data_IF_859746008095
#
_entry.id   IF_859746008095
#
_cell.length_a   1.000
_cell.length_b   1.000
_cell.length_c   1.000
_cell.angle_alpha   90.00
_cell.angle_beta   90.00
_cell.angle_gamma   90.00
#
_symmetry.space_group_name_H-M   'P 1'
#
loop_
_entity.id
_entity.type
_entity.pdbx_description
1 polymer ?
#
# COMPACT_ATOMS: atom_id res chain seq x y z
N UNK A 1 7.65 5.55 -15.98
CA UNK A 1 7.40 5.23 -14.13
C UNK A 1 6.16 5.62 -14.43
N UNK A 2 4.89 5.40 -14.00
CA UNK A 2 3.62 5.06 -13.66
C UNK A 2 3.05 6.33 -12.84
N UNK A 3 2.33 7.13 -12.57
CA UNK A 3 1.94 7.95 -11.73
C UNK A 3 0.84 7.23 -10.90
N UNK A 4 0.64 7.53 -9.76
CA UNK A 4 0.07 6.38 -8.77
C UNK A 4 -1.31 7.57 -7.69
N UNK A 5 -2.57 7.19 -7.63
CA UNK A 5 -3.37 7.79 -6.62
C UNK A 5 -3.39 6.80 -5.87
N UNK A 6 -4.23 6.95 -4.36
CA UNK A 6 -4.98 6.45 -3.43
C UNK A 6 -6.54 6.57 -3.38
N UNK A 7 -7.39 5.54 -3.54
CA UNK A 7 -8.79 5.90 -3.02
C UNK A 7 -8.98 5.92 -2.18
N UNK A 8 -9.97 5.98 -1.62
CA UNK A 8 -10.59 6.82 -0.23
C UNK A 8 -10.38 5.23 0.29
N UNK A 9 -10.52 4.33 0.11
CA UNK A 9 -10.07 2.93 1.24
C UNK A 9 -8.78 3.55 1.55
N UNK A 10 -7.67 2.93 0.32
CA UNK A 10 -6.49 3.62 0.70
C UNK A 10 -6.32 4.88 2.11
N UNK A 11 -6.71 6.14 1.71
CA UNK A 11 -6.40 6.97 2.34
C UNK A 11 -6.56 6.52 3.64
N UNK A 12 -8.07 6.09 3.88
CA UNK A 12 -8.71 5.87 5.30
C UNK A 12 -7.56 5.02 6.07
N UNK A 13 -6.96 4.18 4.91
CA UNK A 13 -6.46 2.65 6.13
C UNK A 13 -4.83 3.76 6.45
N UNK A 14 -4.30 4.56 5.13
CA UNK A 14 -3.22 4.89 5.66
C UNK A 14 -3.07 5.76 7.10
N UNK A 15 -4.12 6.41 7.06
CA UNK A 15 -4.44 7.60 8.20
C UNK A 15 -4.55 6.37 9.83
N UNK A 16 -4.98 5.59 9.42
CA UNK A 16 -5.42 4.31 10.51
C UNK A 16 -4.12 3.66 10.88
N UNK A 17 -3.08 3.45 9.59
CA UNK A 17 -2.23 3.27 10.02
C UNK A 17 -0.85 4.21 10.90
N UNK A 18 -1.37 5.29 10.56
CA UNK A 18 -0.53 6.06 11.44
C UNK A 18 -0.65 6.91 12.48
N UNK A 19 -1.97 6.96 12.82
CA UNK A 19 -2.78 7.20 13.68
C UNK A 19 -2.25 5.94 15.14
N UNK A 20 -2.65 4.40 14.83
CA UNK A 20 -1.76 3.28 15.18
C UNK A 20 -0.52 3.68 15.97
N UNK A 21 0.08 3.87 14.70
CA UNK A 21 1.48 4.07 14.68
C UNK A 21 2.14 4.83 15.70
N UNK A 22 1.36 6.08 15.94
CA UNK A 22 1.68 7.08 17.28
C UNK A 22 1.43 6.80 18.42
N UNK A 23 0.31 5.63 18.77
CA UNK A 23 -0.29 5.80 20.01
C UNK A 23 0.04 4.44 20.44
N UNK A 24 0.42 3.34 19.97
CA UNK A 24 1.54 2.11 20.19
C UNK A 24 3.02 2.30 20.12
N UNK A 25 3.37 3.25 19.25
CA UNK A 25 4.75 3.71 19.40
C UNK A 25 5.37 4.99 19.43
N UNK A 26 6.39 5.32 19.17
CA UNK A 26 6.62 6.99 19.56
C UNK A 26 6.74 7.55 17.80
N UNK A 27 6.33 8.66 18.09
CA UNK A 27 5.73 9.49 16.46
C UNK A 27 7.06 9.53 15.43
N UNK A 28 8.26 9.06 16.31
CA UNK A 28 9.64 8.99 15.09
C UNK A 28 9.84 7.22 14.63
N UNK A 29 8.63 6.69 14.99
CA UNK A 29 8.56 5.31 14.22
C UNK A 29 7.32 5.42 13.53
N UNK A 30 6.57 5.87 13.76
CA UNK A 30 4.90 6.32 12.56
C UNK A 30 5.61 6.69 11.77
N UNK A 31 6.09 8.21 11.73
CA UNK A 31 6.64 8.44 10.30
C UNK A 31 7.77 7.93 9.83
N UNK A 32 8.48 7.10 10.79
CA UNK A 32 9.41 5.94 9.63
C UNK A 32 8.70 4.97 8.84
N UNK A 33 7.79 4.44 9.43
CA UNK A 33 6.58 3.42 8.87
C UNK A 33 5.92 3.94 7.65
N UNK A 34 5.05 4.98 7.97
CA UNK A 34 4.65 5.88 7.18
C UNK A 34 5.86 5.91 5.77
N UNK A 35 7.16 6.61 6.01
CA UNK A 35 7.95 6.94 4.78
C UNK A 35 8.31 5.51 4.17
N UNK A 36 8.18 4.64 4.42
CA UNK A 36 8.53 2.75 4.09
C UNK A 36 6.93 2.50 3.39
N UNK A 37 6.07 2.87 3.58
CA UNK A 37 4.81 2.53 3.08
C UNK A 37 4.80 3.78 1.86
N UNK A 38 5.01 4.74 1.97
CA UNK A 38 5.73 5.96 0.46
C UNK A 38 6.56 5.16 -0.46
N UNK A 39 7.77 4.62 0.19
CA UNK A 39 8.87 4.26 -0.50
C UNK A 39 8.07 3.18 -1.29
N UNK A 40 7.12 2.26 -0.91
CA UNK A 40 6.32 0.94 -1.12
C UNK A 40 5.82 1.39 -2.95
N UNK A 41 4.78 2.82 -2.48
CA UNK A 41 3.67 2.84 -3.51
C UNK A 41 5.28 3.29 -4.66
N UNK A 42 6.32 4.31 -4.64
CA UNK A 42 7.27 4.16 -5.55
C UNK A 42 7.79 3.32 -6.04
N UNK A 43 7.98 2.37 -5.51
CA UNK A 43 8.38 1.40 -5.95
C UNK A 43 7.61 0.64 -7.02
N UNK A 44 6.21 0.44 -6.46
CA UNK A 44 4.91 0.09 -7.22
C UNK A 44 5.01 0.83 -8.68
N UNK A 45 4.85 2.22 -8.38
CA UNK A 45 5.15 3.11 -9.64
C UNK A 45 6.17 2.94 -10.52
N UNK A 46 7.17 2.57 -10.14
CA UNK A 46 8.42 2.50 -10.77
C UNK A 46 8.31 0.78 -11.69
N UNK A 47 7.76 -0.19 -11.24
CA UNK A 47 7.39 -1.22 -12.21
C UNK A 47 6.12 -2.18 -11.82
N UNK A 48 5.07 -1.81 -11.92
CA UNK A 48 3.66 -2.13 -11.31
C UNK A 48 3.70 -3.98 -11.85
N UNK A 49 4.08 -3.78 -12.75
CA UNK A 49 3.88 -5.62 -13.37
C UNK A 49 5.10 -6.95 -12.48
N UNK A 50 5.93 -6.27 -11.81
CA UNK A 50 7.10 -6.91 -11.45
C UNK A 50 6.05 -7.52 -9.73
N UNK A 51 5.36 -7.14 -9.50
CA UNK A 51 4.28 -7.36 -8.18
C UNK A 51 3.84 -8.60 -8.43
N UNK A 52 3.31 -9.24 -7.68
CA UNK A 52 2.04 -10.71 -8.00
C UNK A 52 0.75 -10.53 -8.04
N UNK A 53 0.01 -11.21 -8.62
CA UNK A 53 -1.44 -10.88 -8.92
C UNK A 53 -1.92 -11.35 -7.77
N UNK A 54 -3.05 -10.77 -7.03
CA UNK A 54 -4.01 -10.99 -5.41
C UNK A 54 -4.92 -11.79 -6.26
N UNK A 55 -5.39 -12.80 -7.04
CA UNK A 55 -6.29 -12.67 -7.14
C UNK A 55 -7.39 -13.51 -6.55
N UNK A 56 -6.69 -14.04 -5.85
CA UNK A 56 -7.49 -14.74 -4.20
C UNK A 56 -8.27 -13.21 -3.71
N UNK A 57 -7.79 -12.54 -3.33
CA UNK A 57 -8.29 -11.08 -2.69
C UNK A 57 -8.94 -10.18 -3.64
N UNK A 58 -8.78 -9.73 -5.18
CA UNK A 58 -9.72 -9.54 -6.20
C UNK A 58 -8.98 -9.81 -7.55
N UNK A 59 -9.70 -10.35 -8.47
CA UNK A 59 -9.37 -10.02 -9.68
C UNK A 59 -8.56 -9.04 -10.38
N UNK A 60 -7.70 -9.02 -11.18
CA UNK A 60 -7.29 -7.80 -11.87
C UNK A 60 -6.37 -6.82 -10.73
N UNK A 61 -6.47 -7.25 -9.22
CA UNK A 61 -5.39 -6.84 -8.45
C UNK A 61 -4.34 -7.33 -8.10
N UNK A 62 -2.91 -6.31 -8.08
CA UNK A 62 -1.80 -7.10 -7.19
C UNK A 62 -1.45 -6.69 -5.58
N UNK A 63 -0.58 -7.28 -5.47
CA UNK A 63 0.05 -6.81 -4.05
C UNK A 63 1.34 -6.60 -3.73
N UNK A 64 2.02 -5.53 -2.96
CA UNK A 64 3.29 -5.25 -2.69
C UNK A 64 3.46 -5.45 -0.59
N UNK A 65 4.19 -6.74 -0.58
CA UNK A 65 4.57 -6.41 1.24
C UNK A 65 5.00 -6.00 1.89
N UNK A 66 4.89 -4.83 2.83
CA UNK A 66 5.14 -3.56 2.72
C UNK A 66 5.30 -3.26 4.62
N UNK A 67 6.30 -4.40 5.07
CA UNK A 67 6.51 -3.93 6.81
C UNK A 67 5.18 -4.88 7.28
N UNK A 68 4.74 -4.72 7.96
CA UNK A 68 3.82 -5.77 8.48
C UNK A 68 1.90 -5.33 8.03
N UNK A 69 1.86 -4.74 6.58
CA UNK A 69 1.03 -4.59 5.61
C UNK A 69 1.08 -5.18 4.78
N UNK A 70 -0.15 -4.90 3.59
CA UNK A 70 0.39 -6.06 2.21
C UNK A 70 -0.92 -4.57 2.10
N UNK A 71 0.07 -4.21 0.77
CA UNK A 71 -0.58 -2.64 -0.68
C UNK A 71 -1.24 -3.52 -1.22
N UNK A 72 -2.55 -3.12 -1.62
CA UNK A 72 -3.44 -4.12 -2.84
C UNK A 72 -3.45 -2.90 -3.87
N UNK A 73 -3.36 -2.56 -5.17
CA UNK A 73 -3.55 -1.65 -6.08
C UNK A 73 -3.57 -2.80 -7.94
N UNK A 74 -4.40 -1.90 -8.34
CA UNK A 74 -4.64 -2.28 -10.10
C UNK A 74 -3.96 -1.26 -10.79
N UNK A 75 -3.94 -1.42 -12.08
CA UNK A 75 -3.49 -0.78 -13.16
C UNK A 75 -4.85 -0.29 -13.64
N UNK A 76 -5.03 0.93 -13.99
CA UNK A 76 -6.28 1.48 -14.77
C UNK A 76 -5.22 2.39 -15.22
N UNK A 77 -5.87 2.66 -16.94
CA UNK A 77 -5.51 3.64 -17.63
C UNK A 77 -3.96 4.16 -17.32
N UNK A 78 -3.12 2.97 -17.06
CA UNK A 78 -2.27 3.30 -17.37
C UNK A 78 -1.26 4.27 -16.06
N UNK A 79 -2.15 4.21 -15.36
CA UNK A 79 -1.69 4.87 -13.68
C UNK A 79 -2.00 3.86 -12.98
N UNK A 80 -1.22 3.80 -11.50
CA UNK A 80 -1.01 2.54 -10.47
C UNK A 80 -2.59 3.27 -9.47
N UNK A 81 -3.45 2.49 -9.39
CA UNK A 81 -4.53 2.87 -8.58
C UNK A 81 -4.12 1.88 -6.87
N UNK A 82 -4.06 2.68 -5.78
CA UNK A 82 -3.70 2.10 -4.48
C UNK A 82 -5.12 2.04 -4.26
N UNK A 83 -5.16 0.76 -3.84
CA UNK A 83 -7.03 0.26 -3.50
C UNK A 83 -6.93 0.01 -2.03
N UNK A 84 -6.29 -0.43 -1.34
CA UNK A 84 -5.95 -0.94 0.31
C UNK A 84 -4.95 -1.11 0.87
N UNK A 85 -4.69 -0.88 2.08
CA UNK A 85 -3.99 -1.58 2.83
C UNK A 85 -4.35 -1.86 4.02
N UNK A 86 -3.63 -3.13 3.80
CA UNK A 86 -4.57 -4.02 5.36
C UNK A 86 -2.89 -4.93 5.57
N UNK A 87 -2.95 -5.31 7.08
CA UNK A 87 -2.45 -5.99 7.95
C UNK A 87 -2.24 -7.04 7.08
N UNK A 88 -0.96 -7.55 7.01
CA UNK A 88 -0.37 -8.63 6.28
C UNK A 88 -1.03 -9.80 6.94
N UNK A 89 -2.05 -10.79 5.73
CA UNK A 89 -2.61 -12.24 5.95
C UNK A 89 -1.31 -13.05 5.24
N UNK A 90 -1.82 -14.42 6.12
CA UNK A 90 -1.34 -15.60 5.14
C UNK A 90 -1.57 -16.09 4.12
N UNK A 91 -1.69 -16.00 3.03
CA UNK A 91 -2.42 -16.39 1.85
C UNK A 91 -2.23 -17.58 1.11
#
# INVERSE_FOLDING_TARGET
>A
MYNYKLNVQAEEDLARIFEYGISRFRIIQAIKYYDLIFDCFSRIAFNPFLFPEAFRFREGYRYCVCGVDTIFYRINNNEVEIMAIIWRQNY
#
